data_IF_950847030711
#
_entry.id   IF_950847030711
#
_cell.length_a   1.000
_cell.length_b   1.000
_cell.length_c   1.000
_cell.angle_alpha   90.00
_cell.angle_beta   90.00
_cell.angle_gamma   90.00
#
_symmetry.space_group_name_H-M   'P 1'
#
loop_
_entity.id
_entity.type
_entity.pdbx_description
1 polymer ?
#
# COMPACT_ATOMS: atom_id res chain seq x y z
N UNK A 1 -6.42 19.72 6.11
CA UNK A 1 -6.92 18.71 5.16
C UNK A 1 -4.91 18.41 4.40
N UNK A 2 -4.66 17.22 4.91
CA UNK A 2 -3.64 16.71 3.41
C UNK A 2 -4.34 16.12 2.50
N UNK A 3 -4.36 16.78 1.42
CA UNK A 3 -5.01 16.34 0.00
C UNK A 3 -4.04 15.04 -1.09
N UNK A 4 -2.72 15.31 -0.34
CA UNK A 4 -1.77 14.22 -0.82
C UNK A 4 -0.94 13.58 0.34
N UNK A 5 -0.45 12.25 -0.09
CA UNK A 5 -1.69 11.11 -1.16
C UNK A 5 -2.61 11.38 -0.97
N UNK A 6 -3.10 10.72 -2.15
CA UNK A 6 -4.36 10.44 -2.08
C UNK A 6 -5.51 9.55 -1.13
N UNK A 7 -6.16 9.72 -0.81
CA UNK A 7 -6.69 8.24 0.01
C UNK A 7 -6.35 8.46 1.91
N UNK A 8 -5.22 9.80 1.50
CA UNK A 8 -4.10 9.48 3.20
C UNK A 8 -6.02 9.44 4.02
N UNK A 9 -5.47 9.09 5.30
CA UNK A 9 -6.24 8.81 6.75
C UNK A 9 -5.21 8.45 7.28
N UNK A 10 -5.48 8.96 8.48
CA UNK A 10 -4.85 7.89 10.10
C UNK A 10 -6.17 7.47 10.41
N UNK A 11 -5.57 5.90 10.49
CA UNK A 11 -7.04 4.87 11.23
C UNK A 11 -7.25 5.15 12.20
N UNK A 12 -6.67 5.67 13.31
CA UNK A 12 -7.77 6.19 14.26
C UNK A 12 -8.75 6.54 14.12
N UNK A 13 -9.28 7.10 12.50
CA UNK A 13 -10.24 8.06 12.05
C UNK A 13 -11.32 6.59 12.16
N UNK A 14 -11.11 5.57 11.69
CA UNK A 14 -11.76 4.62 11.15
C UNK A 14 -11.83 3.26 12.52
N UNK A 15 -10.88 3.35 13.46
CA UNK A 15 -10.82 2.21 14.34
C UNK A 15 -10.45 3.06 15.84
N UNK A 16 -10.96 2.91 16.51
CA UNK A 16 -11.30 3.70 18.27
C UNK A 16 -10.29 3.11 18.92
N UNK A 17 -10.02 1.90 18.38
CA UNK A 17 -8.68 1.24 19.09
C UNK A 17 -7.56 1.48 18.62
N UNK A 18 -6.97 1.79 17.53
CA UNK A 18 -5.55 2.48 17.18
C UNK A 18 -5.66 3.80 17.54
N UNK A 19 -4.38 3.94 18.23
CA UNK A 19 -3.62 5.75 18.33
C UNK A 19 -3.69 6.73 17.90
N UNK A 20 -4.16 7.75 17.59
CA UNK A 20 -4.16 8.86 16.99
C UNK A 20 -2.68 9.33 16.47
N UNK A 21 -2.36 9.39 15.18
CA UNK A 21 -1.03 9.43 14.77
C UNK A 21 -0.27 8.19 14.98
N UNK A 22 -0.43 6.86 15.25
CA UNK A 22 0.30 5.53 15.35
C UNK A 22 0.48 4.95 13.78
N UNK A 23 -0.91 5.12 13.16
CA UNK A 23 -0.84 4.15 11.91
C UNK A 23 -2.00 4.73 10.85
N UNK A 24 -1.17 5.72 9.72
CA UNK A 24 -1.59 6.21 8.16
C UNK A 24 -1.69 5.17 7.40
N UNK A 25 -2.79 5.52 6.53
CA UNK A 25 -2.98 4.89 5.16
C UNK A 25 -3.11 5.42 3.96
N UNK A 26 -2.48 5.39 2.83
CA UNK A 26 -2.80 5.91 1.90
C UNK A 26 -2.70 5.40 0.16
N UNK A 27 -2.92 5.97 -1.20
CA UNK A 27 -2.36 5.51 -2.34
C UNK A 27 -0.93 6.47 -2.36
N UNK A 28 -0.50 5.38 -3.26
CA UNK A 28 0.92 5.59 -3.34
C UNK A 28 1.05 7.41 -3.39
N UNK A 29 2.35 7.55 -3.06
CA UNK A 29 2.78 9.01 -2.53
C UNK A 29 3.28 9.22 -3.41
N UNK A 30 3.12 9.17 -5.31
CA UNK A 30 4.01 9.96 -6.00
C UNK A 30 3.33 11.29 -6.39
N UNK A 31 4.30 11.90 -6.85
CA UNK A 31 4.26 13.36 -7.14
C UNK A 31 4.49 14.55 -5.69
N UNK A 32 4.41 14.01 -4.96
CA UNK A 32 4.58 14.43 -3.75
C UNK A 32 5.90 15.68 -3.54
N UNK A 33 5.10 17.04 -3.63
CA UNK A 33 6.05 18.15 -3.49
C UNK A 33 6.86 18.62 -2.07
N UNK A 34 7.84 18.87 -1.91
CA UNK A 34 8.54 19.25 -0.65
C UNK A 34 7.29 19.59 0.55
N UNK A 35 6.49 20.33 0.25
CA UNK A 35 5.53 20.36 1.21
C UNK A 35 4.51 19.63 1.91
N UNK A 36 4.28 18.47 0.94
CA UNK A 36 3.53 17.39 1.13
C UNK A 36 4.42 16.17 2.21
N UNK A 37 5.95 16.25 1.84
CA UNK A 37 6.35 15.19 2.22
C UNK A 37 6.94 16.28 4.08
N UNK A 38 6.97 17.26 4.03
CA UNK A 38 7.02 18.44 5.38
C UNK A 38 5.72 18.27 6.18
N UNK A 39 4.65 18.16 5.36
CA UNK A 39 3.44 17.30 6.08
C UNK A 39 3.57 16.28 6.71
N UNK A 40 3.72 15.11 6.12
CA UNK A 40 4.03 14.06 6.39
C UNK A 40 4.95 14.00 7.39
N UNK A 41 5.84 14.48 7.19
CA UNK A 41 7.09 14.97 8.64
C UNK A 41 6.61 15.24 9.58
N UNK A 42 5.32 16.21 9.51
CA UNK A 42 5.31 17.09 10.67
C UNK A 42 4.05 16.27 11.66
N UNK A 43 3.34 15.36 10.76
CA UNK A 43 2.41 14.24 11.93
C UNK A 43 2.85 13.56 12.20
N UNK A 44 4.43 13.34 12.52
CA UNK A 44 4.83 12.30 13.27
C UNK A 44 5.19 11.43 12.12
N UNK A 45 4.93 11.08 10.72
CA UNK A 45 5.37 9.79 10.38
C UNK A 45 7.22 9.86 9.93
N UNK A 46 7.55 8.48 10.12
CA UNK A 46 8.70 8.13 10.17
C UNK A 46 9.36 7.21 9.29
N UNK A 47 8.07 6.19 8.77
CA UNK A 47 8.10 5.05 8.33
C UNK A 47 7.25 5.01 7.58
N UNK A 48 7.57 4.66 6.30
CA UNK A 48 6.66 4.42 4.90
C UNK A 48 6.75 2.87 4.45
N UNK A 49 5.86 2.15 4.14
CA UNK A 49 6.11 0.72 4.24
C UNK A 49 5.15 0.65 2.47
N UNK A 50 6.12 0.23 1.16
CA UNK A 50 5.52 0.17 -0.04
C UNK A 50 5.03 -1.50 -0.25
N UNK A 51 3.50 -1.66 -0.23
CA UNK A 51 3.15 -2.97 -0.70
C UNK A 51 2.64 -3.56 -1.56
N UNK A 52 3.52 -2.75 -2.45
CA UNK A 52 3.27 -3.11 -4.21
C UNK A 52 4.04 -4.14 -3.99
N UNK A 53 4.14 -5.04 -5.38
CA UNK A 53 4.80 -6.05 -5.86
C UNK A 53 6.02 -5.35 -6.99
N UNK A 54 7.00 -5.95 -6.78
CA UNK A 54 8.48 -5.76 -7.37
C UNK A 54 7.77 -4.93 -9.10
N UNK A 55 7.00 -5.62 -9.99
CA UNK A 55 6.60 -5.21 -10.64
C UNK A 55 6.38 -3.80 -10.73
N UNK A 56 5.06 -3.49 -9.97
CA UNK A 56 4.17 -1.89 -9.53
C UNK A 56 4.99 -1.36 -9.68
N UNK A 57 6.14 -1.94 -9.09
CA UNK A 57 7.21 -0.53 -8.41
C UNK A 57 7.74 -0.18 -9.61
N UNK A 58 8.29 -1.52 -10.44
CA UNK A 58 9.17 -0.90 -11.67
C UNK A 58 8.26 0.14 -12.88
N UNK A 59 7.17 -0.11 -12.81
CA UNK A 59 6.12 0.32 -13.76
C UNK A 59 5.81 1.83 -13.28
N UNK A 60 5.47 1.95 -12.10
CA UNK A 60 4.76 3.33 -11.31
C UNK A 60 6.18 3.76 -10.16
N UNK A 61 7.23 4.03 -10.45
CA UNK A 61 7.90 4.73 -9.27
C UNK A 61 8.17 5.91 -8.79
N UNK A 62 8.53 6.11 -7.46
CA UNK A 62 8.50 7.25 -6.78
C UNK A 62 9.89 7.31 -5.83
N UNK A 63 10.62 8.80 -5.74
CA UNK A 63 11.66 8.64 -4.88
C UNK A 63 10.84 9.37 -3.80
N UNK A 64 11.40 8.24 -2.48
CA UNK A 64 10.67 8.77 -0.74
C UNK A 64 11.39 9.77 -0.51
N UNK A 65 11.49 10.93 0.25
CA UNK A 65 12.05 11.93 1.15
C UNK A 65 13.15 10.93 2.29
N UNK A 66 14.27 11.67 2.02
CA UNK A 66 15.29 10.56 3.07
C UNK A 66 15.06 10.97 4.30
N UNK A 67 13.95 11.32 4.94
CA UNK A 67 13.67 12.00 6.02
C UNK A 67 12.81 10.48 6.72
N UNK A 68 12.29 9.84 5.93
CA UNK A 68 11.76 8.30 5.98
C UNK A 68 12.50 7.42 5.56
N UNK A 69 12.42 6.59 6.63
CA UNK A 69 12.38 4.93 6.35
C UNK A 69 11.76 3.72 5.30
N UNK A 70 11.82 4.02 4.36
CA UNK A 70 11.27 3.52 3.07
C UNK A 70 11.53 1.54 3.00
N UNK A 71 10.41 1.06 3.49
CA UNK A 71 10.41 -0.54 3.17
C UNK A 71 9.55 -0.55 2.16
N UNK A 72 9.89 -1.62 1.33
CA UNK A 72 9.18 -2.34 -0.02
C UNK A 72 9.04 -4.09 0.38
N UNK A 73 7.90 -4.01 1.05
CA UNK A 73 7.19 -5.20 1.90
C UNK A 73 6.18 -6.07 0.52
N UNK A 74 6.27 -6.56 -0.79
CA UNK A 74 5.22 -6.80 -1.43
C UNK A 74 4.18 -7.71 -0.63
N UNK A 75 2.92 -7.40 -0.65
CA UNK A 75 1.81 -8.07 0.06
C UNK A 75 1.49 -9.25 -1.17
N UNK A 76 1.94 -9.04 -2.56
CA UNK A 76 1.65 -10.15 -2.85
C UNK A 76 2.30 -11.39 -2.69
N UNK A 77 1.63 -12.58 -2.58
CA UNK A 77 2.89 -13.85 -2.26
C UNK A 77 2.81 -14.78 -3.79
N UNK A 78 4.01 -15.23 -4.08
CA UNK A 78 5.00 -15.70 -5.57
C UNK A 78 4.42 -16.88 -5.26
N UNK A 79 4.70 -17.95 -4.19
CA UNK A 79 4.36 -18.98 -3.32
C UNK A 79 2.66 -19.29 -3.97
N UNK A 80 1.77 -18.66 -4.12
CA UNK A 80 0.42 -19.08 -3.75
C UNK A 80 -0.43 -18.76 -5.96
N UNK A 81 0.63 -18.68 -6.18
CA UNK A 81 0.82 -18.84 -8.04
C UNK A 81 -0.07 -17.55 -8.38
N UNK A 82 0.31 -16.19 -7.56
CA UNK A 82 -0.36 -14.90 -7.56
C UNK A 82 1.16 -13.89 -8.11
N UNK A 83 1.43 -14.53 -9.25
CA UNK A 83 2.66 -13.99 -9.65
C UNK A 83 2.56 -12.22 -9.37
N UNK A 84 3.84 -11.76 -9.16
CA UNK A 84 4.06 -10.15 -9.28
C UNK A 84 3.23 -9.32 -10.23
N UNK A 85 2.48 -9.69 -10.67
CA UNK A 85 1.37 -9.43 -11.98
C UNK A 85 0.36 -8.73 -11.80
N UNK A 86 0.01 -7.39 -12.01
CA UNK A 86 -0.99 -6.19 -11.55
C UNK A 86 -2.00 -6.77 -12.64
N UNK A 87 -2.78 -7.79 -12.52
CA UNK A 87 -3.90 -7.75 -13.63
C UNK A 87 -4.88 -6.74 -13.68
N UNK A 88 -5.22 -5.98 -13.08
CA UNK A 88 -6.24 -4.31 -13.33
C UNK A 88 -5.80 -3.91 -14.92
N UNK A 89 -4.45 -4.03 -14.86
CA UNK A 89 -3.96 -2.97 -15.95
C UNK A 89 -4.54 -3.92 -17.41
N UNK A 90 -4.71 -5.26 -17.48
CA UNK A 90 -5.43 -6.09 -18.83
C UNK A 90 -6.32 -6.08 -18.82
N UNK A 91 -7.00 -5.29 -17.94
CA UNK A 91 -8.58 -5.30 -18.43
C UNK A 91 -8.70 -3.52 -19.25
N UNK A 92 -9.63 -3.90 -20.75
CA UNK A 92 -9.61 -2.52 -21.07
C UNK A 92 -10.94 -2.77 -21.52
N UNK A 93 -11.62 -1.16 -22.24
CA UNK A 93 -12.72 -1.20 -23.09
C UNK A 93 -13.11 -2.46 -23.51
N UNK A 94 -11.63 -2.88 -24.22
CA UNK A 94 -12.10 -4.04 -25.52
C UNK A 94 -11.71 -5.50 -25.08
N UNK A 95 -11.68 -5.46 -23.27
CA UNK A 95 -11.35 -7.06 -23.05
C UNK A 95 -13.22 -7.72 -23.23
N UNK A 96 -13.02 -8.80 -23.12
CA UNK A 96 -14.03 -10.21 -23.45
C UNK A 96 -14.38 -10.38 -22.19
N UNK A 97 -15.50 -10.78 -21.68
CA UNK A 97 -16.79 -11.24 -20.55
C UNK A 97 -15.44 -12.14 -19.54
N UNK A 98 -14.86 -13.14 -20.71
CA UNK A 98 -13.74 -14.38 -20.31
C UNK A 98 -12.69 -13.71 -19.53
N UNK A 99 -12.45 -13.15 -20.03
CA UNK A 99 -10.93 -11.83 -19.41
C UNK A 99 -11.92 -10.79 -18.29
N UNK A 100 -12.54 -10.61 -18.12
CA UNK A 100 -13.02 -10.02 -17.21
C UNK A 100 -13.46 -11.12 -15.81
N UNK A 101 -13.82 -11.92 -16.29
CA UNK A 101 -14.38 -12.68 -15.35
C UNK A 101 -13.49 -13.71 -14.49
N UNK A 102 -12.21 -13.49 -15.66
CA UNK A 102 -10.70 -14.56 -14.99
C UNK A 102 -10.29 -13.70 -13.88
N UNK A 103 -10.07 -11.83 -14.14
CA UNK A 103 -9.41 -10.93 -13.67
C UNK A 103 -10.33 -10.95 -12.14
N UNK A 104 -11.55 -10.94 -12.34
CA UNK A 104 -12.15 -10.62 -11.07
C UNK A 104 -12.30 -12.14 -10.41
N UNK A 105 -12.08 -13.40 -10.93
CA UNK A 105 -11.74 -14.43 -9.80
C UNK A 105 -10.26 -14.72 -9.44
N UNK A 106 -9.75 -14.06 -10.11
CA UNK A 106 -8.15 -13.95 -9.60
C UNK A 106 -7.97 -13.24 -8.39
N UNK A 107 -8.24 -12.19 -8.55
CA UNK A 107 -8.45 -10.89 -7.37
C UNK A 107 -9.12 -11.54 -6.53
N UNK A 108 -10.44 -12.06 -6.40
CA UNK A 108 -10.99 -12.51 -5.46
C UNK A 108 -9.99 -13.80 -4.37
N UNK A 109 -9.21 -14.69 -5.47
CA UNK A 109 -8.58 -15.61 -5.07
C UNK A 109 -7.64 -15.07 -4.43
N UNK A 110 -7.17 -13.81 -4.61
CA UNK A 110 -5.65 -13.08 -3.85
C UNK A 110 -6.20 -12.50 -2.76
N UNK A 111 -7.38 -12.09 -2.38
CA UNK A 111 -7.83 -11.32 -1.01
C UNK A 111 -8.26 -12.48 0.29
N UNK A 112 -8.42 -13.90 -0.60
CA UNK A 112 -9.18 -14.93 -0.02
C UNK A 112 -7.46 -15.11 1.02
N UNK A 113 -6.47 -15.40 0.22
CA UNK A 113 -5.22 -16.08 0.55
C UNK A 113 -4.08 -14.94 1.10
N UNK A 114 -4.14 -13.74 0.83
CA UNK A 114 -3.10 -12.35 0.81
C UNK A 114 -3.25 -11.94 2.64
N UNK A 115 -4.09 -12.69 3.31
CA UNK A 115 -4.31 -12.02 4.69
C UNK A 115 -3.75 -13.06 5.62
N UNK A 116 -3.36 -14.62 4.81
CA UNK A 116 -3.23 -15.34 5.61
C UNK A 116 -1.53 -15.54 5.33
N UNK A 117 -0.76 -15.72 6.54
CA UNK A 117 0.92 -16.51 6.79
C UNK A 117 1.77 -15.66 5.21
N UNK A 118 1.51 -14.26 5.91
CA UNK A 118 2.23 -12.86 4.79
C UNK A 118 3.07 -12.38 5.75
N UNK A 119 4.27 -12.38 4.83
CA UNK A 119 5.51 -11.87 5.61
C UNK A 119 5.41 -10.31 5.46
N UNK A 120 4.77 -9.92 4.64
CA UNK A 120 4.73 -8.32 4.52
C UNK A 120 3.79 -7.79 5.39
N UNK A 121 2.80 -8.84 5.95
CA UNK A 121 2.21 -8.17 7.27
C UNK A 121 2.57 -8.62 8.48
N UNK A 122 3.63 -9.82 8.71
CA UNK A 122 4.24 -10.05 9.77
C UNK A 122 5.23 -9.29 9.95
N UNK A 123 5.87 -8.79 8.99
CA UNK A 123 6.67 -7.47 9.44
C UNK A 123 6.15 -5.91 9.39
N UNK A 124 4.72 -5.81 8.85
CA UNK A 124 3.98 -4.97 9.89
C UNK A 124 3.60 -4.77 11.03
N UNK A 125 3.31 -5.81 11.38
CA UNK A 125 2.91 -5.98 12.79
C UNK A 125 3.94 -6.02 13.64
N UNK A 126 4.94 -6.52 13.35
CA UNK A 126 6.26 -6.24 14.28
C UNK A 126 6.79 -5.10 14.20
N UNK A 127 6.76 -4.31 13.05
CA UNK A 127 7.02 -2.88 13.11
C UNK A 127 5.87 -1.81 14.07
N UNK A 128 4.51 -2.50 13.81
CA UNK A 128 3.42 -1.20 14.59
C UNK A 128 3.91 -1.95 16.42
N UNK A 129 4.42 -3.05 16.87
CA UNK A 129 4.70 -3.09 18.42
C UNK A 129 5.71 -2.09 18.50
N UNK A 130 6.68 -1.68 18.38
CA UNK A 130 7.83 -1.16 18.39
C UNK A 130 8.22 0.34 17.78
N UNK A 131 7.25 0.99 16.93
CA UNK A 131 7.89 2.35 16.53
C UNK A 131 6.30 2.73 15.87
N UNK A 132 5.72 4.02 15.98
CA UNK A 132 4.74 5.25 15.80
C UNK A 132 5.30 5.52 14.80
N UNK A 133 4.22 6.52 13.89
CA UNK A 133 4.09 6.94 12.89
C UNK A 133 3.96 6.34 11.29
N UNK A 134 3.92 5.45 11.20
CA UNK A 134 3.79 4.49 10.15
C UNK A 134 2.60 4.82 9.14
N UNK A 135 3.33 5.37 7.86
CA UNK A 135 2.31 4.98 6.86
C UNK A 135 2.28 4.07 5.72
N UNK A 136 1.43 2.99 5.29
CA UNK A 136 1.24 1.87 4.53
C UNK A 136 0.59 2.59 3.33
N UNK A 137 1.09 1.51 2.24
CA UNK A 137 0.34 2.05 1.20
C UNK A 137 0.38 0.93 0.19
N UNK A 138 -0.75 0.67 -0.65
CA UNK A 138 -0.21 0.35 -1.95
C UNK A 138 -0.59 1.53 -3.60
N UNK A 139 -1.29 0.67 -4.17
CA UNK A 139 -1.35 2.00 -5.62
C UNK A 139 -2.45 2.54 -5.12
N UNK A 140 -3.78 2.30 -4.69
CA UNK A 140 -4.82 2.93 -5.07
C UNK A 140 -4.83 3.71 -3.52
N UNK A 141 -4.55 2.90 -2.38
CA UNK A 141 -4.81 2.60 -1.14
C UNK A 141 -6.00 2.34 -0.85
N UNK A 142 -6.73 1.35 -1.17
CA UNK A 142 -8.12 0.89 -0.95
C UNK A 142 -7.72 -0.69 -0.18
N UNK A 143 -6.62 -1.14 -1.01
CA UNK A 143 -6.96 -2.43 0.16
C UNK A 143 -6.37 -3.08 0.82
#
# INVERSE_FOLDING_TARGET
MITNPSNFRDLHDCYDFIEAGHLYRSALPRNLTKQDWDKLYNLGIRYIIDFRSEFERKEDSYECDQRFQHYNWSALKPETGIDDFYFPRLITKKSTKEEVYNSAWFIRKGYKIMPFDNLAYKQLFQLIKEKDGILFHCGSGKD
#
